data_IF_875504725590
#
_entry.id   IF_875504725590
#
_cell.length_a   1.000
_cell.length_b   1.000
_cell.length_c   1.000
_cell.angle_alpha   90.00
_cell.angle_beta   90.00
_cell.angle_gamma   90.00
#
_symmetry.space_group_name_H-M   'P 1'
#
loop_
_entity.id
_entity.type
_entity.pdbx_description
1 polymer ?
#
# COMPACT_ATOMS: atom_id res chain seq x y z
N UNK A 1 0.53 19.33 59.32
CA UNK A 1 -0.24 19.68 58.63
C UNK A 1 0.01 20.27 57.27
N UNK A 2 0.05 19.38 56.67
CA UNK A 2 0.27 19.42 55.08
C UNK A 2 -0.27 20.64 54.56
N UNK A 3 0.09 22.24 54.58
CA UNK A 3 -0.23 23.01 53.91
C UNK A 3 -1.23 22.92 52.64
N UNK A 4 -2.06 23.96 52.36
CA UNK A 4 -2.99 23.39 50.98
C UNK A 4 -2.65 23.94 49.90
N UNK A 5 -1.39 24.87 49.77
CA UNK A 5 -0.05 25.10 49.30
C UNK A 5 -0.03 24.25 48.53
N UNK A 6 0.84 23.30 49.09
CA UNK A 6 1.83 22.28 48.90
C UNK A 6 1.22 21.04 47.92
N UNK A 7 -0.23 20.52 48.45
CA UNK A 7 -0.77 19.92 47.33
C UNK A 7 -1.02 21.16 46.40
N UNK A 8 -1.56 21.74 46.11
CA UNK A 8 -2.11 22.94 44.84
C UNK A 8 -0.82 22.53 44.21
N UNK A 9 0.45 23.08 44.65
CA UNK A 9 1.55 23.15 43.91
C UNK A 9 1.84 21.53 42.68
N UNK A 10 1.50 20.83 44.20
CA UNK A 10 2.22 18.99 43.55
C UNK A 10 1.11 18.89 42.68
N UNK A 11 -0.34 19.43 42.47
CA UNK A 11 -1.38 19.01 41.57
C UNK A 11 -1.04 19.73 40.14
N UNK A 12 -0.50 21.35 39.98
CA UNK A 12 -0.40 21.59 39.23
C UNK A 12 1.21 21.02 38.50
N UNK A 13 2.09 20.95 39.31
CA UNK A 13 3.22 20.12 38.49
C UNK A 13 3.03 18.96 37.71
N UNK A 14 1.62 18.11 38.19
CA UNK A 14 1.13 16.87 37.92
C UNK A 14 0.86 17.02 36.28
N UNK A 15 -0.57 18.04 36.82
CA UNK A 15 -1.50 18.70 35.49
C UNK A 15 -0.27 19.12 34.28
N UNK A 16 0.99 20.01 34.72
CA UNK A 16 1.47 20.27 33.48
C UNK A 16 2.37 19.37 32.80
N UNK A 17 3.21 18.35 33.53
CA UNK A 17 3.40 17.31 33.16
C UNK A 17 2.87 16.58 32.02
N UNK A 18 1.78 15.76 32.63
CA UNK A 18 0.55 14.90 32.23
C UNK A 18 -0.11 15.81 31.01
N UNK A 19 -0.15 17.39 31.06
CA UNK A 19 -0.51 18.30 29.49
C UNK A 19 0.60 17.84 28.40
N UNK A 20 2.01 17.99 28.75
CA UNK A 20 2.84 18.23 28.16
C UNK A 20 3.51 16.49 27.62
N UNK A 21 3.13 16.03 27.99
CA UNK A 21 3.54 14.72 26.98
C UNK A 21 2.32 13.60 26.57
N UNK A 22 0.84 14.52 26.73
CA UNK A 22 0.11 14.22 25.88
C UNK A 22 -0.01 14.93 24.72
N UNK A 23 0.87 15.80 24.58
CA UNK A 23 0.74 17.07 23.79
C UNK A 23 2.26 16.19 22.94
N UNK A 24 3.16 15.58 23.42
CA UNK A 24 4.84 14.99 22.78
C UNK A 24 3.85 13.98 22.23
N UNK A 25 2.69 13.36 22.84
CA UNK A 25 2.40 11.41 22.19
C UNK A 25 1.92 11.93 21.26
N UNK A 26 0.98 13.42 20.81
CA UNK A 26 -0.24 13.38 19.79
C UNK A 26 1.02 14.07 18.66
N UNK A 27 1.76 14.55 18.71
CA UNK A 27 3.02 15.18 17.76
C UNK A 27 3.63 13.81 17.40
N UNK A 28 3.82 12.83 18.50
CA UNK A 28 5.29 11.58 17.96
C UNK A 28 3.79 10.95 17.07
N UNK A 29 2.89 10.94 17.40
CA UNK A 29 1.64 10.33 16.18
C UNK A 29 1.79 10.54 14.93
N UNK A 30 1.42 12.14 14.92
CA UNK A 30 1.42 12.91 13.63
C UNK A 30 2.89 12.86 12.84
N UNK A 31 4.08 12.95 13.39
CA UNK A 31 5.02 12.41 12.92
C UNK A 31 5.32 10.93 11.93
N UNK A 32 4.93 10.31 12.71
CA UNK A 32 4.75 8.65 12.67
C UNK A 32 3.70 8.82 11.22
N UNK A 33 2.83 8.90 11.38
CA UNK A 33 1.79 9.03 10.16
C UNK A 33 2.25 9.87 8.90
N UNK A 34 2.81 10.93 9.02
CA UNK A 34 3.31 12.03 8.26
C UNK A 34 4.71 10.75 7.99
N UNK A 35 5.95 10.42 8.45
CA UNK A 35 6.72 9.63 7.71
C UNK A 35 6.15 8.50 6.75
N UNK A 36 5.37 7.50 7.31
CA UNK A 36 4.58 6.62 6.46
C UNK A 36 4.06 7.36 4.52
N UNK A 37 3.23 8.37 5.06
CA UNK A 37 2.48 9.22 3.97
C UNK A 37 3.88 9.56 2.96
N UNK A 38 5.24 10.19 3.64
CA UNK A 38 5.89 10.67 2.67
C UNK A 38 6.77 9.25 1.88
N UNK A 39 6.83 7.92 2.75
CA UNK A 39 6.90 6.97 1.88
C UNK A 39 6.40 6.35 0.99
N UNK A 40 5.16 6.32 1.18
CA UNK A 40 4.12 6.24 -0.11
C UNK A 40 3.70 7.27 -1.07
N UNK A 41 4.23 8.84 -1.01
CA UNK A 41 3.72 9.69 -1.50
C UNK A 41 4.24 9.29 -3.17
N UNK A 42 3.63 9.57 -4.09
CA UNK A 42 4.48 9.55 -5.40
C UNK A 42 5.69 10.67 -5.40
N UNK A 43 5.80 11.86 -4.99
CA UNK A 43 6.63 13.00 -4.95
C UNK A 43 7.52 12.37 -4.14
N UNK A 44 8.14 11.35 -3.53
CA UNK A 44 8.96 10.91 -2.38
C UNK A 44 9.76 9.77 -3.56
N UNK A 45 8.80 9.13 -4.55
CA UNK A 45 9.10 8.45 -5.77
C UNK A 45 9.57 8.72 -6.50
N UNK A 46 9.25 10.17 -6.71
CA UNK A 46 9.75 10.86 -8.06
C UNK A 46 11.33 11.44 -7.79
N UNK A 47 11.13 12.23 -6.20
CA UNK A 47 13.10 12.28 -5.52
C UNK A 47 13.68 11.24 -5.90
N UNK A 48 13.12 9.87 -5.74
CA UNK A 48 14.07 8.70 -5.91
C UNK A 48 14.92 8.72 -7.21
N UNK A 49 14.13 9.70 -8.17
CA UNK A 49 14.73 9.40 -9.76
C UNK A 49 13.75 8.61 -10.65
N UNK A 50 12.80 8.06 -10.18
CA UNK A 50 11.24 8.02 -10.81
C UNK A 50 11.06 9.01 -11.77
N UNK A 51 9.94 8.99 -12.78
CA UNK A 51 9.89 9.78 -13.91
C UNK A 51 8.37 9.32 -13.80
N UNK A 52 6.80 9.90 -13.51
CA UNK A 52 5.78 9.94 -14.34
C UNK A 52 5.36 10.18 -15.21
N UNK A 53 4.54 9.11 -16.04
CA UNK A 53 4.04 9.71 -17.79
C UNK A 53 2.79 9.95 -17.62
N UNK A 54 2.39 10.71 -18.60
CA UNK A 54 0.79 11.26 -18.64
C UNK A 54 0.29 11.47 -19.51
N UNK A 55 -0.67 11.14 -19.88
CA UNK A 55 -1.08 11.35 -21.35
C UNK A 55 -1.90 12.89 -21.41
N UNK A 56 -1.82 13.41 -22.86
CA UNK A 56 -2.63 14.87 -22.69
C UNK A 56 -3.67 15.34 -22.30
N UNK A 57 -4.36 14.11 -21.51
CA UNK A 57 -5.59 14.52 -20.53
C UNK A 57 -5.07 14.92 -19.39
N UNK A 58 -3.48 14.53 -18.90
CA UNK A 58 -3.18 14.52 -17.27
C UNK A 58 -3.19 13.12 -16.99
N UNK A 59 -3.87 12.19 -17.57
CA UNK A 59 -4.27 10.26 -16.67
C UNK A 59 -2.36 9.93 -16.82
N UNK A 60 -2.42 9.30 -15.66
CA UNK A 60 -0.97 8.48 -15.87
C UNK A 60 -1.01 7.22 -16.24
N UNK A 61 -0.22 7.24 -17.45
CA UNK A 61 0.39 5.43 -18.16
C UNK A 61 0.45 4.86 -17.69
N UNK A 62 0.51 3.91 -17.97
CA UNK A 62 0.90 2.67 -16.38
C UNK A 62 1.68 1.52 -17.51
N UNK A 63 1.57 1.34 -18.94
CA UNK A 63 1.67 0.48 -19.31
C UNK A 63 2.07 0.83 -20.76
N UNK A 64 3.34 0.42 -21.86
CA UNK A 64 3.44 0.85 -22.58
C UNK A 64 2.43 0.45 -23.48
N UNK A 65 1.67 -0.70 -23.76
CA UNK A 65 0.39 -0.93 -24.28
C UNK A 65 -0.75 0.18 -24.16
N UNK A 66 -0.58 1.59 -23.37
CA UNK A 66 -1.66 2.55 -23.62
C UNK A 66 -0.63 3.72 -24.29
N UNK A 67 0.23 3.32 -24.65
CA UNK A 67 0.97 4.79 -25.33
C UNK A 67 0.86 4.53 -27.18
N UNK A 68 0.51 5.56 -27.83
CA UNK A 68 0.95 5.27 -29.15
C UNK A 68 1.87 6.33 -30.00
N UNK A 69 2.69 5.55 -31.09
CA UNK A 69 3.65 6.05 -31.83
C UNK A 69 3.09 7.87 -32.16
N UNK A 70 3.66 8.43 -32.25
CA UNK A 70 3.43 9.78 -32.37
C UNK A 70 2.72 10.56 -31.15
N UNK A 71 2.66 9.86 -30.04
CA UNK A 71 1.66 10.34 -28.92
C UNK A 71 2.21 11.87 -28.11
N UNK A 72 1.92 12.82 -27.90
CA UNK A 72 2.71 13.70 -27.06
C UNK A 72 2.21 12.84 -25.75
N UNK A 73 2.97 13.41 -24.77
CA UNK A 73 3.12 12.96 -23.23
C UNK A 73 3.21 14.09 -22.42
N UNK A 74 3.53 14.11 -21.03
CA UNK A 74 4.06 15.29 -20.15
C UNK A 74 4.31 14.08 -19.16
N UNK A 75 6.41 14.16 -19.07
CA UNK A 75 6.91 13.48 -18.08
C UNK A 75 7.03 14.52 -16.59
N UNK A 76 6.64 13.91 -15.78
CA UNK A 76 6.49 14.91 -14.39
C UNK A 76 8.05 14.13 -13.30
N UNK A 77 8.88 14.87 -13.13
CA UNK A 77 9.91 15.07 -12.02
C UNK A 77 9.96 15.15 -10.61
N UNK A 78 10.61 15.03 -9.82
CA UNK A 78 10.47 15.86 -8.43
C UNK A 78 10.85 17.59 -8.76
N UNK A 79 11.49 17.60 -9.54
CA UNK A 79 11.20 19.23 -10.09
C UNK A 79 11.00 20.27 -10.58
N UNK A 80 10.03 19.12 -12.05
CA UNK A 80 9.29 19.97 -12.67
C UNK A 80 8.75 18.99 -13.58
N UNK A 81 7.90 19.44 -14.48
CA UNK A 81 7.61 18.42 -16.08
C UNK A 81 7.83 19.02 -17.35
N UNK A 82 7.94 18.47 -18.24
CA UNK A 82 8.81 18.22 -19.20
C UNK A 82 7.42 17.58 -20.17
N UNK A 83 7.17 17.93 -21.68
CA UNK A 83 6.15 17.65 -22.96
C UNK A 83 7.79 16.81 -23.34
N UNK A 84 6.94 15.38 -23.83
CA UNK A 84 7.61 14.01 -25.08
C UNK A 84 6.92 13.64 -26.02
N UNK A 85 7.52 13.60 -26.63
CA UNK A 85 6.55 12.36 -27.66
C UNK A 85 7.42 11.01 -27.90
N UNK A 86 6.21 10.37 -27.77
CA UNK A 86 6.61 8.46 -28.10
C UNK A 86 7.05 8.12 -29.61
N UNK A 87 8.02 8.02 -29.79
CA UNK A 87 8.67 7.32 -31.02
C UNK A 87 8.54 5.87 -31.29
N UNK A 88 8.41 5.41 -30.33
CA UNK A 88 8.38 3.73 -30.68
C UNK A 88 6.48 3.61 -31.00
N UNK A 89 6.20 2.52 -31.46
CA UNK A 89 5.22 1.73 -31.76
C UNK A 89 5.12 0.30 -30.23
N UNK A 90 4.18 0.31 -29.57
CA UNK A 90 4.22 -0.48 -28.39
C UNK A 90 4.26 -1.70 -29.06
N UNK A 91 4.61 -2.68 -28.53
CA UNK A 91 5.14 -3.88 -29.08
C UNK A 91 3.87 -4.56 -29.19
N UNK A 92 3.65 -5.78 -29.86
CA UNK A 92 2.24 -6.76 -30.15
C UNK A 92 2.42 -7.02 -28.73
N UNK A 93 0.70 -6.71 -28.06
CA UNK A 93 0.16 -7.29 -26.86
C UNK A 93 0.98 -9.03 -26.31
N UNK A 94 1.54 -9.10 -26.29
CA UNK A 94 2.28 -10.81 -25.65
C UNK A 94 1.40 -10.57 -24.09
N UNK A 95 0.25 -11.63 -24.38
CA UNK A 95 -0.66 -11.85 -23.34
C UNK A 95 0.20 -12.38 -22.25
N UNK A 96 0.71 -11.23 -21.61
CA UNK A 96 1.55 -11.74 -19.92
C UNK A 96 0.63 -11.20 -19.42
N UNK A 97 -0.71 -12.51 -18.68
CA UNK A 97 -1.18 -12.76 -17.33
C UNK A 97 -1.75 -11.51 -16.73
N UNK A 98 -2.82 -11.19 -16.93
CA UNK A 98 -3.67 -10.62 -16.10
C UNK A 98 -3.25 -10.49 -14.51
N UNK A 99 -2.16 -9.50 -14.15
CA UNK A 99 -2.31 -8.68 -13.00
C UNK A 99 -3.72 -8.59 -12.18
N UNK A 100 -3.90 -9.63 -11.48
CA UNK A 100 -5.27 -9.88 -11.11
C UNK A 100 -4.92 -8.58 -9.65
N UNK A 101 -5.93 -7.72 -9.08
CA UNK A 101 -6.29 -7.36 -7.94
C UNK A 101 -6.13 -7.92 -6.91
N UNK A 102 -5.84 -7.77 -5.53
CA UNK A 102 -4.84 -8.24 -4.85
C UNK A 102 -6.89 -8.62 -3.77
N UNK A 103 -7.10 -9.56 -4.18
CA UNK A 103 -8.26 -9.88 -3.15
C UNK A 103 -8.35 -11.54 -3.13
N UNK A 104 -7.79 -12.15 -2.10
CA UNK A 104 -8.10 -13.53 -1.43
C UNK A 104 -6.84 -14.69 -1.84
N UNK A 105 -6.49 -15.26 -0.55
CA UNK A 105 -5.53 -15.75 -0.57
C UNK A 105 -5.70 -17.14 -1.23
N UNK A 106 -5.06 -18.32 -1.87
CA UNK A 106 -5.05 -19.11 -3.04
C UNK A 106 -5.08 -20.09 -2.45
N UNK A 107 -5.77 -21.16 -1.77
CA UNK A 107 -5.48 -22.46 -1.49
C UNK A 107 -4.85 -23.10 -2.66
N UNK A 108 -3.69 -24.27 -2.17
CA UNK A 108 -3.24 -25.00 -3.20
C UNK A 108 -3.98 -25.86 -3.93
N UNK A 109 -3.93 -26.32 -4.86
CA UNK A 109 -4.22 -26.95 -5.94
C UNK A 109 -3.26 -27.40 -7.02
N UNK A 110 -2.32 -28.44 -6.23
CA UNK A 110 -1.34 -28.98 -7.34
C UNK A 110 -1.70 -31.29 -6.93
N UNK A 111 -2.70 -31.69 -7.99
CA UNK A 111 -2.14 -32.81 -7.96
C UNK A 111 -3.47 -33.61 -9.13
N UNK A 112 -2.86 -33.51 -10.37
CA UNK A 112 -2.68 -34.40 -11.15
C UNK A 112 -3.55 -35.78 -11.69
N UNK A 113 -4.59 -35.53 -12.12
CA UNK A 113 -5.15 -36.37 -12.47
C UNK A 113 -4.56 -37.86 -13.01
N UNK A 114 -5.44 -38.65 -12.27
CA UNK A 114 -4.63 -40.19 -11.95
C UNK A 114 -5.51 -41.20 -11.95
N UNK A 115 -6.64 -41.84 -12.69
CA UNK A 115 -7.21 -42.81 -13.01
C UNK A 115 -7.09 -43.97 -11.90
N UNK A 116 -8.16 -44.28 -10.76
CA UNK A 116 -8.68 -45.16 -9.89
C UNK A 116 -9.48 -45.96 -9.66
N UNK A 117 -9.83 -47.32 -9.93
CA UNK A 117 -11.03 -47.77 -9.56
C UNK A 117 -11.66 -47.90 -8.04
N UNK A 118 -13.09 -47.86 -8.03
CA UNK A 118 -13.59 -48.08 -6.69
C UNK A 118 -13.59 -49.58 -6.72
N UNK A 119 -13.44 -49.70 -4.95
CA UNK A 119 -14.64 -50.56 -3.94
C UNK A 119 -15.03 -49.98 -3.47
N UNK A 120 -16.33 -49.81 -3.30
CA UNK A 120 -16.88 -50.23 -2.05
C UNK A 120 -16.98 -50.91 -0.53
N UNK A 121 -18.10 -50.43 0.40
CA UNK A 121 -18.41 -50.46 1.35
C UNK A 121 -17.56 -51.01 2.81
N UNK A 122 -17.71 -50.48 3.95
CA UNK A 122 -18.72 -51.26 5.18
C UNK A 122 -18.70 -49.79 5.86
N UNK A 123 -19.32 -49.85 7.17
CA UNK A 123 -20.01 -49.14 8.36
C UNK A 123 -18.99 -48.95 9.41
N UNK A 124 -19.44 -47.92 10.25
CA UNK A 124 -19.11 -48.11 11.37
C UNK A 124 -18.63 -46.92 12.20
N UNK A 125 -19.01 -46.22 13.27
CA UNK A 125 -18.95 -45.45 14.16
C UNK A 125 -18.77 -44.15 14.55
N UNK A 126 -20.38 -43.26 14.25
CA UNK A 126 -20.69 -42.26 15.40
C UNK A 126 -19.33 -42.48 16.61
N UNK A 127 -18.55 -41.03 16.72
CA UNK A 127 -17.70 -41.18 18.01
C UNK A 127 -17.41 -39.64 18.23
N UNK A 128 -18.61 -39.72 19.57
CA UNK A 128 -19.06 -38.04 20.26
C UNK A 128 -17.58 -37.49 20.72
N UNK A 129 -17.63 -35.83 20.35
CA UNK A 129 -16.97 -35.06 21.62
C UNK A 129 -16.03 -35.15 22.67
N UNK A 130 -14.93 -34.23 22.20
CA UNK A 130 -13.95 -33.63 23.02
C UNK A 130 -14.11 -32.23 22.88
#
# INVERSE_FOLDING_TARGET
METAGERLETLAARSARAFIHGTERRRAALDRTARLLDAVSYTAVLGRGFALVRDETGAPLRAVADTKAGQTVSIEFADGRIGARIDGEPPPLVASTEQADPADPPAPETATKRKREKPQRADGGQGTLF
#
